data_IF_022648113345
#
_entry.id   IF_022648113345
#
_cell.length_a   1.000
_cell.length_b   1.000
_cell.length_c   1.000
_cell.angle_alpha   90.00
_cell.angle_beta   90.00
_cell.angle_gamma   90.00
#
_symmetry.space_group_name_H-M   'P 1'
#
loop_
_entity.id
_entity.type
_entity.pdbx_description
1 polymer ?
#
# COMPACT_ATOMS: atom_id res chain seq x y z
N UNK A 1 -0.52 -24.02 -21.21
CA UNK A 1 -0.19 -23.51 -19.85
C UNK A 1 -0.69 -22.16 -19.88
N UNK A 2 -1.72 -21.30 -19.25
CA UNK A 2 -1.39 -20.29 -19.46
C UNK A 2 -0.64 -19.04 -18.89
N UNK A 3 -0.71 -18.09 -20.05
CA UNK A 3 0.80 -17.10 -19.65
C UNK A 3 -0.03 -16.30 -19.08
N UNK A 4 0.18 -16.11 -17.77
CA UNK A 4 -0.29 -14.46 -16.96
C UNK A 4 0.55 -13.27 -17.11
N UNK A 5 0.41 -12.22 -17.54
CA UNK A 5 0.87 -10.75 -17.32
C UNK A 5 1.27 -10.47 -15.83
N UNK A 6 1.98 -10.25 -15.19
CA UNK A 6 2.48 -10.02 -14.20
C UNK A 6 3.03 -8.64 -13.71
N UNK A 7 2.15 -8.22 -12.91
CA UNK A 7 2.20 -6.97 -12.43
C UNK A 7 2.69 -6.98 -10.81
N UNK A 8 3.56 -6.25 -10.69
CA UNK A 8 4.67 -6.14 -9.18
C UNK A 8 3.38 -4.64 -8.68
N UNK A 9 2.83 -4.74 -7.58
CA UNK A 9 2.21 -4.09 -6.68
C UNK A 9 2.45 -3.82 -5.47
N UNK A 10 2.58 -3.10 -4.60
CA UNK A 10 3.56 -2.44 -3.39
C UNK A 10 2.23 -1.82 -2.65
N UNK A 11 2.66 -2.17 -1.03
CA UNK A 11 1.56 -1.67 -0.42
C UNK A 11 2.21 -1.35 0.87
N UNK A 12 1.72 0.18 0.82
CA UNK A 12 2.80 0.94 2.15
C UNK A 12 1.70 2.02 2.54
N UNK A 13 2.75 2.43 4.05
CA UNK A 13 1.77 3.28 5.12
C UNK A 13 2.84 3.12 6.12
N UNK A 14 1.84 3.78 7.11
CA UNK A 14 2.63 3.83 8.81
C UNK A 14 2.50 2.32 9.13
N UNK A 15 3.33 1.69 10.57
CA UNK A 15 3.13 0.55 10.95
C UNK A 15 1.49 0.77 11.63
N UNK A 16 0.78 -0.26 12.02
CA UNK A 16 -0.63 -0.33 12.52
C UNK A 16 -1.63 0.00 11.93
N UNK A 17 -1.38 0.47 10.66
CA UNK A 17 -2.81 1.10 9.75
C UNK A 17 -3.23 0.00 9.18
N UNK A 18 -3.35 -1.07 9.07
CA UNK A 18 -3.67 -2.48 8.47
C UNK A 18 -3.44 -3.00 7.52
N UNK A 19 -2.21 -2.49 6.86
CA UNK A 19 -2.26 -3.06 5.33
C UNK A 19 -1.95 -4.68 5.14
N UNK A 20 -1.25 -5.34 5.66
CA UNK A 20 -1.44 -6.69 5.64
C UNK A 20 -2.72 -7.14 6.31
N UNK A 21 -3.29 -6.65 7.49
CA UNK A 21 -5.07 -6.86 7.59
C UNK A 21 -5.79 -6.67 6.33
N UNK A 22 -5.74 -5.94 5.34
CA UNK A 22 -6.22 -5.43 4.24
C UNK A 22 -5.84 -6.80 3.63
N UNK A 23 -4.94 -7.62 2.91
CA UNK A 23 -4.42 -8.39 2.35
C UNK A 23 -5.36 -9.97 2.87
N UNK A 24 -4.79 -9.70 3.84
CA UNK A 24 -4.95 -11.07 4.59
C UNK A 24 -6.48 -11.57 4.62
N UNK A 25 -7.79 -10.19 4.59
CA UNK A 25 -9.21 -10.18 4.50
C UNK A 25 -9.36 -10.50 2.61
N UNK A 26 -8.50 -9.93 1.62
CA UNK A 26 -8.88 -10.47 0.79
C UNK A 26 -8.43 -11.92 0.24
N UNK A 27 -7.31 -12.10 0.97
CA UNK A 27 -6.85 -13.75 0.80
C UNK A 27 -7.53 -14.78 1.64
N UNK A 28 -8.70 -14.76 2.39
CA UNK A 28 -9.30 -15.07 3.36
C UNK A 28 -8.77 -15.83 4.59
N UNK A 29 -7.27 -14.94 4.64
CA UNK A 29 -6.25 -15.69 5.85
C UNK A 29 -6.84 -15.18 7.21
N UNK A 30 -6.50 -16.29 8.36
CA UNK A 30 -7.03 -15.70 9.67
C UNK A 30 -6.22 -14.43 10.07
N UNK A 31 -7.10 -13.47 10.45
CA UNK A 31 -6.87 -12.21 10.83
C UNK A 31 -6.76 -11.96 12.60
N UNK A 32 -7.03 -12.75 13.23
CA UNK A 32 -7.89 -13.17 14.73
C UNK A 32 -6.37 -12.48 15.45
N UNK A 33 -5.44 -12.22 15.11
CA UNK A 33 -3.90 -11.87 15.63
C UNK A 33 -2.94 -11.04 14.89
N UNK A 34 -3.23 -9.71 14.09
CA UNK A 34 -2.40 -9.50 13.16
C UNK A 34 -1.09 -8.96 13.93
N UNK A 35 0.21 -9.79 14.00
CA UNK A 35 1.58 -9.15 14.35
C UNK A 35 1.79 -8.37 13.11
N UNK A 36 3.01 -7.21 13.89
CA UNK A 36 3.99 -6.12 13.16
C UNK A 36 5.05 -7.27 11.86
N UNK A 37 4.27 -6.76 10.63
CA UNK A 37 5.21 -7.02 9.32
C UNK A 37 6.41 -6.96 9.35
N UNK A 38 7.53 -8.07 9.53
CA UNK A 38 8.61 -7.81 9.67
C UNK A 38 9.64 -7.81 8.39
N UNK A 39 9.85 -6.92 7.77
CA UNK A 39 10.00 -6.74 6.55
C UNK A 39 9.19 -6.51 5.13
N UNK A 40 8.87 -7.59 4.34
CA UNK A 40 8.15 -7.30 3.23
C UNK A 40 7.30 -9.29 3.04
N UNK A 41 5.84 -9.19 3.06
CA UNK A 41 5.08 -9.96 2.73
C UNK A 41 4.54 -10.64 1.42
N UNK A 42 5.08 -11.10 0.75
CA UNK A 42 4.75 -11.27 -0.99
C UNK A 42 3.47 -12.22 -0.82
N UNK A 43 2.00 -11.98 -2.12
CA UNK A 43 1.28 -13.04 -2.23
C UNK A 43 1.41 -12.92 -4.07
N UNK A 44 0.52 -14.33 -4.67
CA UNK A 44 -0.28 -13.37 -5.49
C UNK A 44 -1.13 -13.60 -5.88
N UNK A 45 -1.78 -12.88 -6.94
CA UNK A 45 -3.45 -12.84 -7.12
C UNK A 45 -3.36 -12.85 -8.49
N UNK A 46 -4.41 -14.05 -8.70
CA UNK A 46 -4.30 -13.95 -10.09
C UNK A 46 -5.72 -13.90 -10.25
N UNK A 47 -6.20 -13.33 -11.71
CA UNK A 47 -7.64 -12.76 -12.47
C UNK A 47 -7.60 -13.76 -13.71
N UNK A 48 -7.86 -14.69 -13.83
CA UNK A 48 -7.95 -15.83 -14.85
C UNK A 48 -9.29 -15.29 -15.78
N UNK A 49 -9.83 -14.33 -15.84
CA UNK A 49 -10.70 -13.46 -16.68
C UNK A 49 -9.79 -12.20 -17.52
N UNK A 50 -8.89 -11.63 -16.86
CA UNK A 50 -7.91 -10.97 -17.53
C UNK A 50 -6.34 -11.23 -17.95
N UNK A 51 -6.50 -12.80 -17.85
CA UNK A 51 -4.77 -13.49 -18.03
C UNK A 51 -3.63 -13.00 -17.05
N UNK A 52 -3.85 -11.99 -16.07
CA UNK A 52 -3.15 -10.90 -15.39
C UNK A 52 -3.16 -11.88 -13.87
N UNK A 53 -1.96 -11.39 -13.80
CA UNK A 53 -1.20 -11.91 -11.46
C UNK A 53 -0.73 -10.79 -11.24
N UNK A 54 -0.99 -10.19 -10.18
CA UNK A 54 -0.82 -9.15 -9.52
C UNK A 54 0.55 -9.93 -8.32
N UNK A 55 1.34 -9.58 -8.41
CA UNK A 55 2.68 -9.59 -7.35
C UNK A 55 2.35 -8.71 -5.63
N UNK A 56 1.46 -8.76 -5.16
CA UNK A 56 1.62 -7.98 -4.01
C UNK A 56 2.39 -8.36 -3.14
N UNK A 57 3.29 -6.94 -2.81
CA UNK A 57 4.49 -6.78 -1.74
C UNK A 57 3.55 -5.82 -0.90
N UNK A 58 3.25 -6.79 0.53
CA UNK A 58 2.75 -6.06 1.78
C UNK A 58 4.57 -5.82 2.19
N UNK A 59 4.54 -4.11 2.53
CA UNK A 59 5.48 -3.95 2.80
C UNK A 59 5.77 -3.37 4.82
N UNK A 60 6.74 -3.31 5.40
CA UNK A 60 6.99 -3.35 6.85
C UNK A 60 6.19 -1.73 6.82
N UNK A 61 5.65 -0.86 7.78
CA UNK A 61 5.65 0.43 8.07
C UNK A 61 6.30 0.80 9.15
N UNK A 62 7.11 0.28 9.61
CA UNK A 62 7.85 0.37 11.08
C UNK A 62 9.17 1.46 10.05
N UNK A 63 9.08 2.59 10.78
CA UNK A 63 10.65 3.47 10.45
C UNK A 63 12.05 3.16 10.47
N UNK A 64 12.41 1.86 11.56
CA UNK A 64 13.50 1.22 11.30
C UNK A 64 13.77 -0.09 10.19
N UNK A 65 12.69 0.03 9.28
CA UNK A 65 12.46 -0.70 7.87
C UNK A 65 12.36 -0.02 6.68
N UNK A 66 12.41 0.72 6.77
CA UNK A 66 12.11 2.25 5.76
C UNK A 66 12.93 2.33 4.63
N UNK A 67 14.02 2.41 5.15
CA UNK A 67 15.62 1.75 4.11
C UNK A 67 15.21 0.82 3.43
N UNK A 68 14.88 -0.11 3.57
CA UNK A 68 14.32 -1.70 3.19
C UNK A 68 13.78 -1.57 2.06
N UNK A 69 12.28 -1.13 2.63
CA UNK A 69 11.19 -0.81 1.68
C UNK A 69 11.91 -0.07 0.51
N UNK A 70 12.56 0.80 -0.35
CA UNK A 70 13.39 1.64 -0.95
C UNK A 70 13.52 0.15 -2.09
N UNK A 71 14.19 -0.68 -1.65
CA UNK A 71 13.98 -1.72 -2.51
C UNK A 71 13.31 -2.38 -3.19
N UNK A 72 12.08 -2.35 -2.76
CA UNK A 72 11.30 -3.38 -2.87
C UNK A 72 10.24 -2.06 -4.14
N UNK A 73 10.25 -0.80 -4.24
CA UNK A 73 9.72 0.01 -5.04
C UNK A 73 10.04 0.07 -7.09
N UNK A 74 11.43 -0.44 -6.68
CA UNK A 74 11.64 -0.99 -8.23
C UNK A 74 10.58 -1.92 -9.45
N UNK A 75 10.77 -0.79 -9.92
CA UNK A 75 9.58 -2.31 -11.37
C UNK A 75 8.32 -2.37 -10.61
N UNK A 76 7.83 -1.44 -9.93
CA UNK A 76 6.56 -1.84 -8.91
C UNK A 76 5.59 -0.76 -9.95
N UNK A 77 4.74 -1.28 -10.72
CA UNK A 77 3.35 -0.93 -11.72
C UNK A 77 2.24 0.19 -10.65
N UNK A 78 1.68 -0.37 -9.32
CA UNK A 78 0.93 0.28 -8.89
C UNK A 78 1.57 0.23 -7.31
N UNK A 79 1.31 1.20 -7.06
CA UNK A 79 1.48 1.74 -5.03
C UNK A 79 0.31 2.29 -4.56
N UNK A 80 -0.27 0.80 -3.84
CA UNK A 80 -1.40 1.76 -2.48
C UNK A 80 -0.66 2.08 -1.34
N UNK A 81 -0.62 3.61 -1.51
CA UNK A 81 -0.89 4.48 -0.17
C UNK A 81 -1.75 3.99 1.19
N UNK A 82 -1.34 3.20 1.85
CA UNK A 82 -2.40 3.28 2.91
C UNK A 82 -2.41 3.98 4.25
N UNK A 83 -3.80 4.77 4.63
CA UNK A 83 -3.63 4.90 5.86
C UNK A 83 -4.87 4.98 6.90
N UNK A 84 -4.51 5.65 7.96
CA UNK A 84 -5.27 5.18 8.81
C UNK A 84 -6.88 6.27 9.09
N UNK A 85 -8.04 6.32 8.35
CA UNK A 85 -9.03 7.34 8.59
C UNK A 85 -9.01 8.29 10.34
N UNK A 86 -9.06 7.02 11.62
CA UNK A 86 -8.75 7.51 12.46
C UNK A 86 -7.17 8.28 13.38
N UNK A 87 -6.52 8.36 12.59
CA UNK A 87 -5.50 8.92 12.88
C UNK A 87 -4.77 9.86 11.53
N UNK A 88 -5.55 11.00 11.69
CA UNK A 88 -4.69 12.02 11.21
C UNK A 88 -2.94 12.30 10.29
N UNK A 89 -2.69 11.67 11.50
CA UNK A 89 -1.02 11.24 11.40
C UNK A 89 -0.12 10.83 10.13
N UNK A 90 -1.21 9.72 10.05
CA UNK A 90 -0.77 8.44 9.32
C UNK A 90 -0.75 9.15 7.54
N UNK A 91 -1.78 9.79 7.25
CA UNK A 91 -2.15 10.56 5.97
C UNK A 91 -1.11 12.23 5.85
N UNK A 92 -0.58 12.36 7.14
CA UNK A 92 0.60 13.69 6.88
C UNK A 92 1.71 12.68 6.44
N UNK A 93 2.43 11.17 7.00
CA UNK A 93 3.35 10.13 6.48
C UNK A 93 2.98 10.78 5.33
N UNK A 94 1.81 10.29 4.62
CA UNK A 94 1.89 9.80 2.97
C UNK A 94 2.11 10.92 2.51
N UNK A 95 1.94 12.27 2.97
CA UNK A 95 2.46 13.14 2.00
C UNK A 95 3.98 13.36 1.87
N UNK A 96 4.65 13.61 3.26
CA UNK A 96 5.75 14.18 4.03
C UNK A 96 6.66 12.93 3.79
N UNK A 97 6.61 11.55 3.73
CA UNK A 97 7.51 10.71 3.57
C UNK A 97 7.39 9.36 2.17
N UNK A 98 6.02 8.90 2.52
CA UNK A 98 5.70 8.06 1.60
C UNK A 98 6.05 8.32 0.29
N UNK A 99 5.01 9.03 -0.61
CA UNK A 99 5.10 9.76 -1.95
C UNK A 99 6.63 9.88 -2.33
N UNK A 100 7.57 11.03 -1.80
CA UNK A 100 8.45 11.49 -2.07
C UNK A 100 9.66 10.24 -2.40
N UNK A 101 9.55 9.28 -1.56
CA UNK A 101 10.11 8.15 -1.70
C UNK A 101 9.92 6.97 -2.90
N UNK A 102 8.30 6.90 -3.17
CA UNK A 102 8.28 5.87 -4.03
C UNK A 102 8.60 7.02 -5.52
N UNK A 103 8.18 8.11 -5.52
CA UNK A 103 8.53 9.12 -6.77
C UNK A 103 9.85 9.17 -7.31
N UNK A 104 10.87 8.30 -6.04
CA UNK A 104 11.87 8.72 -6.59
C UNK A 104 12.65 7.32 -7.12
N UNK A 105 11.85 6.39 -6.89
CA UNK A 105 12.31 4.90 -6.94
C UNK A 105 11.32 4.28 -7.69
N UNK A 106 10.10 4.39 -7.75
CA UNK A 106 9.23 4.19 -8.71
C UNK A 106 9.46 4.18 -9.85
N UNK A 107 9.06 3.64 -11.15
CA UNK A 107 8.81 3.54 -12.54
C UNK A 107 7.91 5.14 -12.78
N UNK A 108 8.42 5.95 -13.46
CA UNK A 108 7.28 6.97 -14.22
C UNK A 108 5.67 6.71 -14.34
N UNK A 109 5.83 5.64 -14.74
CA UNK A 109 4.15 5.06 -15.16
C UNK A 109 3.44 4.03 -14.11
N UNK A 110 4.24 4.30 -12.67
CA UNK A 110 4.01 3.47 -11.84
C UNK A 110 2.15 4.22 -11.03
N UNK A 111 1.29 3.53 -11.49
CA UNK A 111 -0.05 3.81 -10.65
C UNK A 111 -0.54 3.93 -9.05
N UNK A 112 -1.02 5.41 -8.70
CA UNK A 112 -1.06 5.56 -7.26
C UNK A 112 -2.31 5.57 -6.95
N UNK A 113 -2.96 5.05 -5.69
CA UNK A 113 -4.20 4.57 -5.56
C UNK A 113 -3.96 5.02 -3.69
N UNK A 114 -4.40 5.82 -3.11
CA UNK A 114 -4.98 6.17 -1.92
C UNK A 114 -5.94 5.81 -0.76
N UNK A 115 -5.75 4.62 0.04
CA UNK A 115 -6.63 3.89 0.78
C UNK A 115 -6.87 4.70 2.68
N UNK A 116 -7.73 4.86 2.19
CA UNK A 116 -8.29 5.23 3.93
C UNK A 116 -8.32 4.14 4.50
N UNK A 117 -8.25 3.33 5.74
CA UNK A 117 -8.77 2.12 6.79
C UNK A 117 -8.97 2.69 7.75
N UNK A 118 -9.64 1.27 8.50
CA UNK A 118 -10.51 1.36 9.68
C UNK A 118 -11.80 2.54 9.64
N UNK A 119 -12.67 2.34 8.61
CA UNK A 119 -13.57 3.40 8.42
C UNK A 119 -14.71 3.49 9.61
N UNK A 120 -14.45 1.86 10.07
CA UNK A 120 -15.45 1.76 11.41
C UNK A 120 -15.40 2.16 12.66
N UNK A 121 -14.53 3.09 12.43
CA UNK A 121 -13.66 3.93 14.04
C UNK A 121 -13.68 5.44 13.64
N UNK A 122 -13.84 6.30 14.71
CA UNK A 122 -14.43 7.24 14.57
C UNK A 122 -13.06 8.02 13.79
N UNK A 123 -13.59 8.73 12.87
CA UNK A 123 -12.73 9.49 11.80
C UNK A 123 -12.24 10.91 12.29
N UNK A 124 -10.95 10.76 12.28
CA UNK A 124 -10.32 11.99 12.31
C UNK A 124 -9.05 12.21 11.20
N UNK A 125 -8.86 12.67 10.59
CA UNK A 125 -8.37 12.83 8.72
C UNK A 125 -9.59 14.11 8.67
N UNK A 126 -8.20 14.33 7.63
CA UNK A 126 -8.45 16.21 6.26
C UNK A 126 -9.00 15.82 4.79
N UNK A 127 -10.06 15.96 5.16
CA UNK A 127 -10.58 15.45 3.30
C UNK A 127 -9.89 16.30 2.21
N UNK A 128 -9.83 17.78 2.76
CA UNK A 128 -9.14 18.63 1.94
C UNK A 128 -7.46 18.39 1.64
N UNK A 129 -6.64 17.62 2.46
CA UNK A 129 -5.34 16.92 2.20
C UNK A 129 -5.61 15.63 0.98
N UNK A 130 -6.54 14.91 1.17
CA UNK A 130 -6.84 13.81 0.36
C UNK A 130 -6.98 14.30 -0.87
N UNK A 131 -8.07 15.28 -0.77
CA UNK A 131 -8.55 15.77 -2.11
C UNK A 131 -7.17 16.10 -2.75
N UNK A 132 -6.44 17.11 -2.44
CA UNK A 132 -5.19 17.36 -2.69
C UNK A 132 -4.55 16.65 -3.29
N UNK A 133 -4.17 15.61 -2.36
CA UNK A 133 -3.03 14.69 -3.29
C UNK A 133 -3.46 13.76 -4.07
N UNK A 134 -5.24 13.45 -4.16
CA UNK A 134 -5.48 12.67 -5.48
C UNK A 134 -5.68 13.29 -6.64
N UNK A 135 -5.69 14.65 -6.47
CA UNK A 135 -5.80 15.78 -7.92
C UNK A 135 -4.51 15.65 -8.15
N UNK A 136 -3.36 16.06 -7.23
CA UNK A 136 -1.67 15.84 -7.45
C UNK A 136 -1.38 15.16 -8.42
N UNK A 137 -1.63 14.15 -7.66
CA UNK A 137 -1.14 12.79 -7.73
C UNK A 137 -1.95 11.73 -8.83
N UNK A 138 -3.02 11.75 -9.57
CA UNK A 138 -4.17 11.44 -9.97
C UNK A 138 -4.80 9.94 -9.61
N UNK A 139 -4.58 10.27 -8.13
CA UNK A 139 -5.36 8.52 -7.39
C UNK A 139 -6.41 8.46 -6.93
#
# INVERSE_FOLDING_TARGET
>A
MMNYNKYKVIIIGDSGIGKTTIMNSYLKKNTKNPKSTMGTEYSNIKFSKFEQELQVWDCAGQEKFRSLVNLYYRGAKACIFTFDLSNINSLYSINDYWLENVKKNADEKCVFLLVGNKSDLQKNTNYHIINELCNKYKM
#
